data_IF_974843311756
#
_entry.id   IF_974843311756
#
_cell.length_a   1.000
_cell.length_b   1.000
_cell.length_c   1.000
_cell.angle_alpha   90.00
_cell.angle_beta   90.00
_cell.angle_gamma   90.00
#
_symmetry.space_group_name_H-M   'P 1'
#
loop_
_entity.id
_entity.type
_entity.pdbx_description
1 polymer ?
#
# COMPACT_ATOMS: atom_id res chain seq x y z
N UNK A 1 18.74 -6.17 5.26
CA UNK A 1 18.18 -6.10 6.50
C UNK A 1 17.13 -4.99 6.47
N UNK A 2 15.90 -5.25 7.04
CA UNK A 2 14.88 -4.30 6.45
C UNK A 2 14.11 -4.11 8.09
N UNK A 3 14.03 -3.24 8.75
CA UNK A 3 13.41 -2.82 10.17
C UNK A 3 13.68 -1.22 9.94
N UNK A 4 13.36 -1.46 11.93
CA UNK A 4 13.89 -0.29 12.84
C UNK A 4 15.56 -0.02 13.19
N UNK A 5 15.76 1.13 13.20
CA UNK A 5 17.30 1.36 13.32
C UNK A 5 17.35 1.98 14.94
N UNK A 6 17.49 1.07 15.77
CA UNK A 6 17.88 1.76 17.18
C UNK A 6 18.26 3.32 17.25
N UNK A 7 18.19 3.91 18.08
CA UNK A 7 18.10 5.72 18.27
C UNK A 7 19.97 5.48 18.98
N UNK A 8 20.63 6.25 18.02
CA UNK A 8 22.20 6.24 18.27
C UNK A 8 22.57 6.52 19.79
N UNK A 9 23.11 6.05 20.59
CA UNK A 9 23.58 6.37 22.21
C UNK A 9 22.78 6.18 23.06
N UNK A 10 22.01 5.16 22.88
CA UNK A 10 20.55 5.07 24.19
C UNK A 10 20.80 3.11 24.40
N UNK A 11 21.48 2.64 23.77
CA UNK A 11 21.88 0.95 23.76
C UNK A 11 21.06 0.08 23.48
N UNK A 12 19.69 0.84 22.45
CA UNK A 12 18.95 -0.32 21.83
C UNK A 12 19.41 -0.45 20.59
N UNK A 13 19.33 -1.87 20.30
CA UNK A 13 19.48 -2.64 18.73
C UNK A 13 18.13 -2.25 17.91
N UNK A 14 19.22 -2.12 16.78
CA UNK A 14 18.13 -2.55 15.55
C UNK A 14 16.63 -3.37 15.68
N UNK A 15 15.94 -3.10 15.58
CA UNK A 15 14.31 -3.89 15.57
C UNK A 15 14.47 -4.65 14.01
N UNK A 16 15.25 -5.32 13.81
CA UNK A 16 15.23 -6.20 12.38
C UNK A 16 13.41 -7.35 11.96
N UNK A 17 12.84 -6.45 11.28
CA UNK A 17 11.51 -7.01 10.64
C UNK A 17 11.65 -7.78 9.61
N UNK A 18 12.59 -7.80 8.54
CA UNK A 18 12.94 -8.69 7.86
C UNK A 18 14.53 -8.83 7.29
N UNK A 19 14.91 -10.04 7.25
CA UNK A 19 15.95 -10.42 6.92
C UNK A 19 16.37 -11.19 5.39
N UNK A 20 17.49 -10.80 4.86
CA UNK A 20 18.33 -12.17 3.70
C UNK A 20 17.20 -11.42 2.70
N UNK A 21 16.27 -10.18 2.50
CA UNK A 21 15.20 -10.13 1.63
C UNK A 21 16.19 -9.88 0.01
N UNK A 22 15.48 -10.48 -0.77
CA UNK A 22 16.10 -10.86 -2.17
C UNK A 22 15.23 -10.67 -3.05
N UNK A 23 14.47 -9.56 -3.41
CA UNK A 23 13.54 -9.49 -4.42
C UNK A 23 13.53 -8.69 -5.81
N UNK A 24 13.07 -8.82 -6.89
CA UNK A 24 12.90 -8.16 -8.05
C UNK A 24 11.53 -8.09 -8.58
N UNK A 25 11.23 -6.93 -8.81
CA UNK A 25 10.41 -5.90 -9.54
C UNK A 25 10.32 -6.21 -11.10
N UNK A 26 9.95 -6.61 -11.45
CA UNK A 26 9.68 -6.87 -13.31
C UNK A 26 8.53 -5.81 -13.25
N UNK A 27 8.58 -4.82 -14.73
CA UNK A 27 7.31 -4.42 -15.36
C UNK A 27 6.36 -5.35 -15.61
N UNK A 28 5.04 -4.81 -15.10
CA UNK A 28 3.93 -5.42 -14.78
C UNK A 28 3.76 -6.12 -14.45
N UNK A 29 4.40 -6.34 -13.20
CA UNK A 29 4.19 -7.70 -12.26
C UNK A 29 3.21 -6.94 -11.33
N UNK A 30 2.23 -8.25 -11.00
CA UNK A 30 1.00 -7.91 -10.11
C UNK A 30 1.00 -9.12 -9.16
N UNK A 31 1.53 -8.30 -8.08
CA UNK A 31 2.19 -8.86 -6.49
C UNK A 31 1.19 -8.69 -5.40
N UNK A 32 0.51 -9.77 -4.86
CA UNK A 32 -0.57 -9.55 -3.81
C UNK A 32 0.50 -10.00 -2.42
N UNK A 33 0.83 -9.71 -1.18
CA UNK A 33 1.52 -9.60 0.12
C UNK A 33 0.95 -10.18 0.55
N UNK A 34 1.13 -11.40 1.27
CA UNK A 34 0.49 -12.65 2.08
C UNK A 34 1.53 -12.13 3.30
N UNK A 35 0.55 -12.59 4.69
CA UNK A 35 1.02 -12.59 5.86
C UNK A 35 0.76 -12.29 6.76
N UNK A 36 1.14 -12.90 7.93
CA UNK A 36 0.18 -12.41 9.57
C UNK A 36 0.54 -10.76 9.57
N UNK A 37 -0.21 -10.55 10.50
CA UNK A 37 0.11 -8.85 11.06
C UNK A 37 1.10 -9.11 12.18
N UNK A 38 1.81 -7.70 11.18
CA UNK A 38 3.25 -7.74 12.19
C UNK A 38 4.53 -8.51 11.66
N UNK A 39 3.99 -9.02 10.50
CA UNK A 39 4.93 -9.75 9.73
C UNK A 39 6.14 -9.54 8.91
N UNK A 40 6.21 -7.69 8.40
CA UNK A 40 7.08 -6.68 8.01
C UNK A 40 6.57 -6.72 6.82
N UNK A 41 5.40 -6.55 6.32
CA UNK A 41 4.43 -6.21 4.90
C UNK A 41 4.52 -5.09 5.03
N UNK A 42 4.16 -4.23 5.51
CA UNK A 42 4.48 -1.98 5.20
C UNK A 42 5.58 -2.14 5.91
N UNK A 43 6.65 -2.46 6.63
CA UNK A 43 7.89 -2.49 6.36
C UNK A 43 8.81 -2.46 4.69
N UNK A 44 8.15 -4.09 4.18
CA UNK A 44 8.57 -4.24 3.17
C UNK A 44 8.77 -2.96 2.21
N UNK A 45 7.27 -1.96 2.42
CA UNK A 45 6.77 -1.61 1.47
C UNK A 45 7.15 -0.35 1.35
N UNK A 46 7.55 0.21 2.78
CA UNK A 46 7.96 1.50 3.24
C UNK A 46 9.51 1.51 3.00
N UNK A 47 10.26 0.13 2.77
CA UNK A 47 11.53 -0.10 2.18
C UNK A 47 11.48 0.11 0.72
N UNK A 48 10.63 -0.25 0.05
CA UNK A 48 10.47 0.14 -1.02
C UNK A 48 10.48 1.09 -2.03
N UNK A 49 9.62 1.77 -1.45
CA UNK A 49 9.35 3.46 -1.22
C UNK A 49 10.39 4.30 -0.91
N UNK A 50 11.44 3.75 0.24
CA UNK A 50 11.88 4.44 0.54
C UNK A 50 12.11 5.76 1.69
N UNK A 51 10.79 5.15 2.31
CA UNK A 51 10.27 6.18 3.33
C UNK A 51 11.50 5.46 4.86
N UNK A 52 11.58 3.95 4.14
CA UNK A 52 12.36 3.77 5.72
C UNK A 52 13.91 3.30 5.27
N UNK A 53 14.36 3.69 5.93
CA UNK A 53 16.26 3.19 5.19
C UNK A 53 16.82 1.75 5.69
N UNK A 54 17.32 1.55 4.62
CA UNK A 54 17.83 0.04 4.89
C UNK A 54 18.66 -0.14 5.83
N UNK A 55 18.60 -0.96 6.88
CA UNK A 55 19.64 -1.38 7.84
C UNK A 55 20.63 -1.78 7.32
N UNK A 56 20.45 -2.77 6.34
CA UNK A 56 21.81 -3.20 5.74
C UNK A 56 20.84 -3.60 4.30
N UNK A 57 22.27 -3.70 3.32
CA UNK A 57 21.71 -4.16 1.43
C UNK A 57 21.41 -2.40 1.24
N UNK A 58 20.91 -2.68 -0.40
CA UNK A 58 20.70 -1.66 -1.30
C UNK A 58 19.14 -1.79 -2.23
N UNK A 59 18.58 -0.63 -2.25
CA UNK A 59 17.48 -0.45 -3.25
C UNK A 59 17.93 -0.22 -4.50
N UNK A 60 17.77 -0.95 -5.49
CA UNK A 60 18.09 -0.25 -6.77
C UNK A 60 17.21 0.39 -7.83
N UNK A 61 16.35 0.97 -7.75
CA UNK A 61 15.05 2.15 -8.76
C UNK A 61 15.83 1.93 -10.34
N UNK A 62 14.63 1.20 -10.74
CA UNK A 62 14.73 1.22 -12.16
C UNK A 62 14.48 2.81 -12.92
N UNK A 63 15.03 3.16 -14.27
CA UNK A 63 14.94 3.94 -14.79
C UNK A 63 13.61 4.67 -14.70
N UNK A 64 13.56 5.68 -14.65
CA UNK A 64 11.99 6.73 -14.92
C UNK A 64 10.74 5.98 -13.72
N UNK A 65 11.34 5.19 -12.77
CA UNK A 65 10.17 4.96 -12.02
C UNK A 65 9.69 5.64 -11.00
N UNK A 66 7.99 5.58 -11.23
CA UNK A 66 7.70 6.62 -10.68
C UNK A 66 6.28 5.97 -9.41
N UNK A 67 6.73 5.96 -8.54
CA UNK A 67 5.86 5.23 -7.50
C UNK A 67 4.90 6.00 -7.00
N UNK A 68 3.44 5.38 -6.78
CA UNK A 68 2.26 5.70 -6.12
C UNK A 68 2.40 4.84 -4.88
N UNK A 69 2.21 5.37 -4.14
CA UNK A 69 1.89 5.00 -2.50
C UNK A 69 0.55 5.39 -1.87
N UNK A 70 -0.34 4.26 -1.77
CA UNK A 70 -1.48 4.65 -0.76
C UNK A 70 -1.55 3.64 0.32
N UNK A 71 -1.79 4.26 1.54
CA UNK A 71 -1.88 3.76 3.31
C UNK A 71 -2.80 4.42 3.54
N UNK A 72 -2.91 4.39 4.72
CA UNK A 72 -3.91 4.96 5.87
C UNK A 72 -2.95 6.35 6.23
N UNK A 73 -2.19 6.29 6.34
CA UNK A 73 -1.25 7.28 6.60
C UNK A 73 -1.39 8.97 5.76
N UNK A 74 -1.68 8.00 4.50
CA UNK A 74 -1.91 9.07 3.09
C UNK A 74 -3.24 9.92 3.24
N UNK A 75 -4.01 9.94 4.47
CA UNK A 75 -5.29 10.05 4.87
C UNK A 75 -5.02 11.03 5.54
N UNK A 76 -4.53 10.43 6.58
CA UNK A 76 -4.17 11.77 7.80
C UNK A 76 -3.12 12.18 7.39
N UNK A 77 -2.46 12.40 6.09
CA UNK A 77 -1.43 13.54 5.35
C UNK A 77 -1.88 14.68 4.86
N UNK A 78 -3.61 14.83 4.36
CA UNK A 78 -4.07 15.35 4.04
C UNK A 78 -4.16 16.42 4.58
N UNK A 79 -4.50 18.00 3.87
CA UNK A 79 -4.95 19.15 4.43
C UNK A 79 -5.77 19.18 4.60
N UNK A 80 -6.62 19.06 5.74
CA UNK A 80 -8.14 19.24 6.32
C UNK A 80 -8.36 20.55 5.97
N UNK A 81 -7.76 21.68 6.26
CA UNK A 81 -8.27 22.74 5.44
C UNK A 81 -7.99 23.49 4.37
N UNK A 82 -7.67 22.83 3.45
CA UNK A 82 -7.80 23.23 1.95
C UNK A 82 -8.72 21.83 1.03
N UNK A 83 -8.78 21.92 0.11
CA UNK A 83 -9.79 21.69 -0.57
C UNK A 83 -9.19 20.89 -1.64
N UNK A 84 -9.82 19.81 -2.77
CA UNK A 84 -9.59 18.94 -3.45
C UNK A 84 -8.45 19.54 -4.57
N UNK A 85 -8.99 20.45 -5.37
CA UNK A 85 -8.40 21.44 -6.06
C UNK A 85 -6.98 21.81 -5.90
N UNK A 86 -7.32 22.80 -4.75
CA UNK A 86 -5.78 23.42 -3.86
C UNK A 86 -4.64 21.78 -3.73
N UNK A 87 -5.23 21.15 -3.55
CA UNK A 87 -4.02 19.57 -3.68
C UNK A 87 -3.72 19.09 -4.80
N UNK A 88 -4.52 18.65 -5.78
CA UNK A 88 -4.08 18.64 -7.11
C UNK A 88 -3.10 19.89 -7.90
N UNK A 89 -3.33 21.04 -7.49
CA UNK A 89 -2.60 22.44 -8.23
C UNK A 89 -1.32 22.27 -7.28
N UNK A 90 -1.31 21.95 -6.12
CA UNK A 90 0.25 22.20 -5.62
C UNK A 90 1.17 20.64 -5.65
N UNK A 91 0.28 19.75 -6.48
CA UNK A 91 1.59 18.89 -7.13
C UNK A 91 1.74 18.96 -8.91
N UNK A 92 1.08 19.92 -8.74
CA UNK A 92 1.27 20.81 -10.52
C UNK A 92 0.86 22.34 -10.59
N UNK A 93 1.95 22.95 -10.27
CA UNK A 93 1.31 24.09 -10.47
C UNK A 93 1.00 25.17 -11.74
N UNK A 94 1.58 24.48 -12.73
CA UNK A 94 1.37 25.00 -14.01
C UNK A 94 -0.12 24.17 -15.02
N UNK A 95 -0.54 22.99 -14.09
CA UNK A 95 -1.83 22.71 -14.66
C UNK A 95 -2.54 23.57 -14.55
N UNK A 96 -3.62 23.58 -16.02
CA UNK A 96 -4.89 24.64 -16.24
C UNK A 96 -6.18 23.96 -15.14
N UNK A 97 -7.06 24.92 -14.98
CA UNK A 97 -7.78 24.62 -13.58
C UNK A 97 -9.21 24.28 -14.32
N UNK A 98 -8.92 23.70 -15.56
CA UNK A 98 -9.95 22.74 -16.52
C UNK A 98 -9.34 21.60 -16.47
N UNK A 99 -8.18 21.09 -16.39
CA UNK A 99 -7.44 19.88 -16.63
C UNK A 99 -8.07 19.68 -14.90
N UNK A 100 -7.80 20.20 -14.14
CA UNK A 100 -7.50 19.72 -12.51
C UNK A 100 -8.94 19.62 -12.32
N UNK A 101 -10.10 20.33 -13.01
CA UNK A 101 -11.57 20.22 -12.37
C UNK A 101 -11.91 18.67 -13.67
N UNK A 102 -11.60 18.57 -14.43
CA UNK A 102 -11.89 16.77 -15.21
C UNK A 102 -11.28 15.98 -14.47
N UNK A 103 -10.09 16.08 -14.21
CA UNK A 103 -9.97 14.91 -13.30
C UNK A 103 -10.53 14.47 -12.23
N UNK A 104 -10.77 15.54 -11.04
CA UNK A 104 -11.40 15.85 -9.84
C UNK A 104 -12.72 15.23 -10.28
N UNK A 105 -13.29 15.54 -11.63
CA UNK A 105 -14.91 15.13 -11.40
C UNK A 105 -15.09 13.51 -11.57
N UNK A 106 -13.70 13.11 -12.64
CA UNK A 106 -13.61 11.61 -12.46
C UNK A 106 -13.38 10.81 -11.31
N UNK A 107 -13.32 11.04 -10.43
CA UNK A 107 -13.06 10.75 -9.39
C UNK A 107 -14.58 11.30 -8.20
N UNK A 108 -15.19 11.72 -8.78
CA UNK A 108 -16.34 12.36 -7.82
C UNK A 108 -16.58 13.20 -7.24
N UNK A 109 -15.60 14.40 -7.49
CA UNK A 109 -15.79 15.81 -7.19
C UNK A 109 -16.29 16.70 -8.06
N UNK A 110 -17.12 16.65 -8.23
CA UNK A 110 -18.08 17.57 -9.72
C UNK A 110 -18.26 18.86 -9.24
N UNK A 111 -18.33 19.83 -10.33
CA UNK A 111 -18.63 20.86 -9.29
C UNK A 111 -18.08 21.94 -8.26
N UNK A 112 -18.67 21.87 -7.19
CA UNK A 112 -18.38 22.49 -5.98
C UNK A 112 -17.74 21.46 -4.93
N UNK A 113 -17.85 20.40 -5.30
CA UNK A 113 -17.34 19.84 -4.09
C UNK A 113 -15.86 19.66 -4.42
N UNK A 114 -15.20 20.19 -5.92
CA UNK A 114 -13.38 20.04 -5.33
C UNK A 114 -13.43 21.63 -4.97
N UNK A 115 -14.30 22.13 -4.45
CA UNK A 115 -13.60 23.35 -4.22
C UNK A 115 -14.16 23.07 -2.38
N UNK A 116 -14.53 22.02 -2.01
CA UNK A 116 -15.22 22.07 -0.68
C UNK A 116 -13.84 21.63 0.38
N UNK A 117 -14.17 21.81 2.05
CA UNK A 117 -13.02 22.10 2.47
C UNK A 117 -13.06 20.08 2.92
N UNK A 118 -11.89 19.83 3.00
CA UNK A 118 -11.38 18.61 2.72
C UNK A 118 -12.01 17.83 4.78
N UNK A 119 -11.92 18.56 5.48
CA UNK A 119 -12.19 18.48 7.16
C UNK A 119 -13.66 18.41 7.18
N UNK A 120 -14.51 18.54 6.52
CA UNK A 120 -15.92 18.08 6.34
C UNK A 120 -16.23 16.86 5.65
N UNK A 121 -15.23 16.26 5.05
CA UNK A 121 -15.28 15.11 4.46
C UNK A 121 -15.16 13.79 5.32
N UNK A 122 -16.32 12.74 4.98
CA UNK A 122 -16.12 11.39 5.20
C UNK A 122 -15.20 10.64 5.18
N UNK A 123 -14.23 9.55 5.77
CA UNK A 123 -13.54 8.67 5.59
C UNK A 123 -13.36 8.25 4.10
N UNK A 124 -14.48 8.22 3.33
CA UNK A 124 -15.05 7.27 2.25
C UNK A 124 -14.05 8.59 1.04
N UNK A 125 -14.47 9.67 1.39
CA UNK A 125 -14.27 11.20 0.31
C UNK A 125 -12.86 11.14 1.16
N UNK A 126 -12.41 11.39 1.60
CA UNK A 126 -10.93 11.29 2.29
C UNK A 126 -10.09 10.69 1.38
N UNK A 127 -10.02 8.94 1.41
CA UNK A 127 -9.79 7.60 0.58
C UNK A 127 -9.58 8.25 -0.58
N UNK A 128 -10.98 8.27 -1.24
CA UNK A 128 -10.81 8.96 -2.31
C UNK A 128 -9.97 10.21 -3.24
N UNK A 129 -10.13 10.97 -2.06
CA UNK A 129 -8.90 12.28 -2.38
C UNK A 129 -7.76 11.35 -2.51
N UNK A 130 -7.33 10.99 -1.61
CA UNK A 130 -6.00 10.13 -1.60
C UNK A 130 -5.70 9.26 -2.76
N UNK A 131 -6.74 8.18 -3.35
CA UNK A 131 -6.20 7.93 -4.08
C UNK A 131 -5.97 8.72 -5.65
N UNK A 132 -6.99 9.58 -5.93
CA UNK A 132 -7.27 10.89 -7.42
C UNK A 132 -5.63 11.58 -6.96
N UNK A 133 -5.06 11.64 -5.65
CA UNK A 133 -3.51 12.67 -5.77
C UNK A 133 -2.49 11.27 -5.98
N UNK A 134 -2.55 10.59 -6.00
CA UNK A 134 -1.88 9.53 -6.33
C UNK A 134 -1.96 9.11 -7.73
N UNK A 135 -3.06 8.81 -8.33
CA UNK A 135 -3.59 8.60 -10.09
C UNK A 135 -2.86 9.97 -10.60
N UNK A 136 -3.10 10.89 -10.23
CA UNK A 136 -2.52 12.15 -10.51
C UNK A 136 -1.17 12.29 -11.07
N UNK A 137 -0.15 11.53 -10.28
CA UNK A 137 1.07 11.75 -10.81
C UNK A 137 1.49 10.55 -11.50
N UNK A 138 0.84 9.82 -12.05
CA UNK A 138 0.54 8.68 -13.11
C UNK A 138 2.03 7.94 -12.70
N UNK A 139 1.85 7.11 -11.55
CA UNK A 139 3.00 6.10 -11.43
C UNK A 139 3.13 4.97 -12.47
N UNK A 140 3.93 4.18 -12.25
CA UNK A 140 4.08 3.02 -13.23
C UNK A 140 4.32 1.93 -12.20
N UNK A 141 4.41 2.09 -11.09
CA UNK A 141 4.27 0.92 -10.02
C UNK A 141 3.59 1.93 -8.62
N UNK A 142 2.58 0.77 -8.39
CA UNK A 142 1.47 1.33 -7.34
C UNK A 142 1.54 0.28 -6.11
N UNK A 143 1.72 0.67 -4.63
CA UNK A 143 2.08 -0.14 -3.77
C UNK A 143 1.02 0.15 -2.45
N UNK A 144 0.07 -0.77 -2.58
CA UNK A 144 -1.32 -0.20 -1.57
C UNK A 144 -1.65 -0.98 -0.87
N UNK A 145 -1.18 -0.69 0.42
CA UNK A 145 -1.41 -0.88 1.87
C UNK A 145 -3.28 -0.80 2.49
N UNK A 146 -3.81 -1.97 2.20
CA UNK A 146 -4.95 -1.88 2.53
C UNK A 146 -6.09 -0.52 2.11
N UNK A 147 -6.45 -0.72 0.58
CA UNK A 147 -6.70 0.41 0.04
C UNK A 147 -7.91 0.25 -0.09
N UNK A 148 -8.88 -0.54 0.55
CA UNK A 148 -10.22 -0.84 0.70
C UNK A 148 -10.91 -0.35 1.78
N UNK A 149 -10.23 0.12 2.95
CA UNK A 149 -10.58 -0.45 4.43
C UNK A 149 -11.86 1.15 4.65
N UNK A 150 -12.26 1.72 4.23
CA UNK A 150 -12.73 2.82 4.30
C UNK A 150 -13.32 3.53 2.60
N UNK A 151 -13.28 2.35 1.92
CA UNK A 151 -14.41 2.58 1.05
C UNK A 151 -15.53 1.97 0.86
N UNK A 152 -16.92 2.70 0.47
CA UNK A 152 -17.54 2.25 0.29
C UNK A 152 -17.82 0.85 -1.00
N UNK A 153 -19.14 0.49 -1.48
CA UNK A 153 -18.91 -0.73 -2.19
C UNK A 153 -18.85 -0.34 -3.79
N UNK A 154 -19.14 1.03 -3.93
CA UNK A 154 -19.42 1.47 -5.27
C UNK A 154 -18.18 2.13 -5.43
N UNK A 155 -16.84 2.51 -4.35
CA UNK A 155 -15.56 2.83 -4.82
C UNK A 155 -14.73 1.43 -4.96
N UNK A 156 -15.51 0.62 -4.00
CA UNK A 156 -14.40 -0.59 -4.21
C UNK A 156 -14.44 -1.08 -5.36
N UNK A 157 -15.69 -1.32 -6.10
CA UNK A 157 -15.87 -1.42 -7.43
C UNK A 157 -15.42 -0.60 -8.25
N UNK A 158 -15.38 0.61 -8.56
CA UNK A 158 -14.16 1.19 -9.08
C UNK A 158 -13.10 1.02 -8.97
N UNK A 159 -12.17 1.03 -7.93
CA UNK A 159 -11.08 0.58 -7.98
C UNK A 159 -10.42 -0.53 -7.85
N UNK A 160 -11.33 -2.08 -7.87
CA UNK A 160 -10.80 -3.25 -8.51
C UNK A 160 -11.17 -2.57 -10.07
N UNK A 161 -12.19 -2.15 -10.91
CA UNK A 161 -11.76 -2.09 -12.02
C UNK A 161 -10.59 -1.37 -12.58
N UNK A 162 -10.54 -0.17 -12.17
CA UNK A 162 -9.21 0.87 -12.10
C UNK A 162 -7.68 -0.10 -12.35
N UNK A 163 -7.65 -0.90 -11.13
CA UNK A 163 -6.35 -1.86 -10.89
C UNK A 163 -6.56 -2.71 -11.59
N UNK A 164 -7.15 -3.30 -12.22
CA UNK A 164 -7.57 -4.61 -13.16
C UNK A 164 -6.86 -3.67 -14.63
N UNK A 165 -7.26 -2.58 -14.94
CA UNK A 165 -6.96 -1.97 -16.20
C UNK A 165 -5.50 -1.35 -15.99
N UNK A 166 -4.99 -1.12 -15.25
CA UNK A 166 -3.59 -0.58 -15.10
C UNK A 166 -2.56 -1.26 -15.30
N UNK A 167 -2.10 -0.64 -16.37
CA UNK A 167 -0.60 -1.46 -16.75
C UNK A 167 0.44 -1.46 -16.59
N UNK A 168 0.97 -1.11 -15.40
CA UNK A 168 1.86 -0.97 -14.42
C UNK A 168 2.16 -2.15 -13.33
N UNK A 169 3.13 -1.85 -12.43
CA UNK A 169 3.72 -3.01 -11.35
C UNK A 169 2.67 -2.59 -10.34
N UNK A 170 2.27 -3.47 -9.48
CA UNK A 170 1.52 -3.14 -8.75
C UNK A 170 1.76 -4.57 -7.42
N UNK A 171 1.74 -4.00 -6.55
CA UNK A 171 2.03 -4.79 -4.91
C UNK A 171 0.89 -4.12 -3.89
N UNK A 172 -0.03 -5.15 -3.58
CA UNK A 172 -1.34 -5.11 -2.82
C UNK A 172 -0.78 -5.68 -1.62
N UNK A 173 -1.47 -4.99 -0.56
CA UNK A 173 -1.61 -5.73 0.76
C UNK A 173 -3.14 -5.61 1.00
N UNK A 174 -4.00 -6.44 1.32
CA UNK A 174 -5.27 -6.48 1.36
C UNK A 174 -6.43 -7.49 2.04
N UNK A 175 -7.01 -7.63 2.61
CA UNK A 175 -8.03 -8.73 3.23
C UNK A 175 -8.81 -8.90 2.37
N UNK A 176 -9.30 -7.83 1.33
CA UNK A 176 -10.39 -7.83 0.10
C UNK A 176 -10.01 -8.61 -0.69
N UNK A 177 -10.55 -10.55 -0.67
CA UNK A 177 -10.08 -11.42 -1.69
C UNK A 177 -11.02 -10.89 -2.85
N UNK A 178 -11.79 -10.50 -2.91
CA UNK A 178 -12.23 -10.07 -4.15
C UNK A 178 -11.23 -9.34 -5.18
N UNK A 179 -10.88 -7.93 -4.23
CA UNK A 179 -9.65 -7.12 -4.74
C UNK A 179 -8.82 -8.21 -5.31
N UNK A 180 -7.91 -8.73 -4.60
CA UNK A 180 -6.97 -9.74 -5.40
C UNK A 180 -7.02 -10.43 -5.77
N UNK A 181 -7.84 -11.04 -5.62
CA UNK A 181 -8.07 -11.87 -6.83
C UNK A 181 -8.37 -11.28 -8.40
N UNK A 182 -8.62 -10.20 -8.77
CA UNK A 182 -9.04 -9.39 -9.41
C UNK A 182 -7.90 -8.40 -10.21
N UNK A 183 -6.37 -8.24 -9.16
CA UNK A 183 -5.65 -7.70 -9.45
C UNK A 183 -4.46 -8.24 -9.68
N UNK A 184 -3.76 -8.98 -8.77
CA UNK A 184 -2.64 -9.84 -8.63
C UNK A 184 -2.78 -11.20 -9.50
N UNK A 185 -1.69 -11.51 -10.40
CA UNK A 185 -1.48 -12.81 -10.88
C UNK A 185 -0.29 -13.78 -9.83
N UNK A 186 0.20 -13.33 -8.79
CA UNK A 186 1.60 -13.66 -8.21
C UNK A 186 1.25 -13.81 -6.27
N UNK A 187 1.73 -14.63 -5.58
CA UNK A 187 1.63 -14.01 -4.06
C UNK A 187 2.93 -13.93 -3.49
N UNK A 188 3.84 -13.29 -2.97
CA UNK A 188 4.34 -13.09 -2.27
C UNK A 188 4.12 -13.64 -0.84
N UNK A 189 4.56 -14.67 0.40
CA UNK A 189 4.43 -14.78 1.35
C UNK A 189 5.99 -13.75 1.88
N UNK A 190 5.01 -12.85 3.23
CA UNK A 190 5.74 -12.35 4.20
C UNK A 190 6.04 -13.21 5.71
N UNK A 191 6.86 -13.94 6.59
CA UNK A 191 6.56 -14.64 7.64
C UNK A 191 8.40 -14.84 8.11
N UNK A 192 8.52 -15.38 9.28
CA UNK A 192 9.61 -15.30 9.36
C UNK A 192 10.82 -14.59 9.22
N UNK A 193 10.47 -13.00 9.14
CA UNK A 193 11.55 -12.71 8.76
C UNK A 193 12.20 -12.75 7.54
N UNK A 194 11.23 -13.37 6.21
CA UNK A 194 11.27 -13.68 5.21
C UNK A 194 10.35 -12.70 3.83
N UNK A 195 10.65 -13.06 2.91
CA UNK A 195 9.67 -12.53 1.94
C UNK A 195 10.10 -13.69 1.02
N UNK A 196 8.76 -14.88 0.38
CA UNK A 196 9.10 -15.64 -0.54
C UNK A 196 8.04 -15.48 -1.48
N UNK A 197 8.30 -16.15 -2.83
CA UNK A 197 7.40 -16.16 -3.90
C UNK A 197 6.45 -17.54 -2.63
N UNK A 198 5.33 -17.42 -2.78
CA UNK A 198 4.04 -18.49 -2.68
C UNK A 198 3.13 -19.55 -4.05
N UNK A 199 3.87 -20.22 -3.87
CA UNK A 199 2.85 -21.64 -4.61
C UNK A 199 1.82 -21.82 -3.93
N UNK A 200 0.97 -21.07 -4.45
CA UNK A 200 -0.65 -21.40 -4.09
C UNK A 200 -2.04 -20.47 -4.30
N UNK A 201 -3.01 -20.27 -3.79
CA UNK A 201 -3.64 -19.60 -4.55
C UNK A 201 -4.49 -19.32 -2.66
N UNK A 202 -5.26 -18.01 -2.43
CA UNK A 202 -5.72 -17.91 -1.37
C UNK A 202 -6.38 -18.60 -0.60
N UNK A 203 -6.87 -19.91 -0.86
CA UNK A 203 -7.56 -20.59 -0.28
C UNK A 203 -6.03 -21.61 0.71
N UNK A 204 -5.04 -21.91 -0.11
CA UNK A 204 -4.24 -22.27 0.44
C UNK A 204 -3.65 -21.77 1.65
N UNK A 205 -3.25 -20.34 1.19
CA UNK A 205 -2.40 -19.30 2.48
C UNK A 205 -3.32 -19.43 3.44
N UNK A 206 -4.92 -19.57 3.64
CA UNK A 206 -5.90 -20.09 4.61
C UNK A 206 -5.63 -21.16 5.32
N UNK A 207 -5.37 -21.92 4.65
CA UNK A 207 -5.06 -23.50 5.33
C UNK A 207 -3.56 -22.87 5.74
N UNK A 208 -2.67 -22.43 5.50
CA UNK A 208 -0.97 -22.66 6.02
C UNK A 208 -0.98 -21.65 6.96
N UNK A 209 -1.91 -20.21 7.21
CA UNK A 209 -1.84 -19.47 8.12
C UNK A 209 -2.77 -19.94 9.02
N UNK A 210 -3.69 -21.21 9.21
CA UNK A 210 -5.02 -21.68 10.34
C UNK A 210 -3.14 -23.03 10.75
N UNK A 211 -2.82 -23.38 10.05
CA UNK A 211 -2.27 -24.71 11.02
C UNK A 211 -0.95 -23.26 11.59
N UNK A 212 -0.04 -22.31 11.06
CA UNK A 212 0.63 -21.70 12.00
C UNK A 212 0.24 -21.28 13.63
N UNK A 213 -1.08 -20.71 13.12
CA UNK A 213 -1.92 -20.08 14.42
C UNK A 213 -1.88 -21.40 15.54
N UNK A 214 -2.15 -22.16 15.36
CA UNK A 214 -2.76 -23.73 15.88
C UNK A 214 -1.03 -23.91 16.29
N UNK A 215 0.14 -23.77 15.65
CA UNK A 215 1.18 -24.23 16.01
C UNK A 215 1.74 -23.06 17.19
N UNK A 216 1.69 -21.72 17.08
CA UNK A 216 1.99 -20.66 17.91
C UNK A 216 1.59 -21.18 18.89
N UNK A 217 -0.19 -21.28 19.29
CA UNK A 217 -1.05 -21.67 20.17
C UNK A 217 -0.46 -23.03 21.44
N UNK A 218 0.18 -24.05 20.53
CA UNK A 218 0.75 -25.17 21.19
C UNK A 218 1.40 -24.65 21.95
N UNK A 219 2.58 -24.25 20.99
CA UNK A 219 4.31 -23.43 22.13
C UNK A 219 4.21 -22.75 23.40
N UNK A 220 2.97 -22.06 23.06
CA UNK A 220 2.56 -20.67 24.14
C UNK A 220 2.11 -21.63 25.48
N UNK A 221 1.44 -22.62 25.03
CA UNK A 221 1.18 -23.80 26.04
C UNK A 221 1.76 -24.87 26.86
N UNK A 222 2.79 -25.16 25.79
CA UNK A 222 3.71 -25.80 26.32
C UNK A 222 4.75 -25.04 27.42
N UNK A 223 4.90 -24.11 27.03
CA UNK A 223 6.47 -23.28 28.12
C UNK A 223 5.48 -22.49 29.07
N UNK A 224 3.88 -22.66 29.69
CA UNK A 224 3.13 -22.67 31.00
C UNK A 224 3.07 -24.13 31.77
N UNK A 225 3.55 -25.46 31.32
CA UNK A 225 3.78 -26.62 32.18
C UNK A 225 5.10 -27.14 32.08
#
# INVERSE_FOLDING_TARGET
QLGYRGKKGDGSDDNIQLDKVNVTLLPGSRIGLLGPNGAGKSTLIKSLTGELELLNGKRVPGEHLAIGYFAQHQLESLDVSSTPFVHVQRLSPTASDQEIRNFLGGFGFKGDDAFGKVANYSGGEKARLALALVAWQKPNLLLLDEPTNHLDLEMREALTQALASFEGTVILVSHDRHLLRATVDEFWRVADHRVEPFDGDLEDYRVWLKARLEESRRDSRGEKA
#
